data_IF_929472554961
#
_entry.id   IF_929472554961
#
_cell.length_a   1.000
_cell.length_b   1.000
_cell.length_c   1.000
_cell.angle_alpha   90.00
_cell.angle_beta   90.00
_cell.angle_gamma   90.00
#
_symmetry.space_group_name_H-M   'P 1'
#
loop_
_entity.id
_entity.type
_entity.pdbx_description
1 polymer ?
#
# COMPACT_ATOMS: atom_id res chain seq x y z
N UNK A 1 57.71 18.45 -55.81
CA UNK A 1 57.43 17.02 -55.98
C UNK A 1 56.71 16.48 -54.07
N UNK A 2 56.20 15.83 -53.68
CA UNK A 2 54.76 15.86 -54.04
C UNK A 2 53.90 15.43 -53.02
N UNK A 3 52.77 16.17 -52.52
CA UNK A 3 51.80 16.25 -51.57
C UNK A 3 51.53 14.47 -51.69
N UNK A 4 52.04 14.23 -49.99
CA UNK A 4 50.78 13.28 -49.66
C UNK A 4 49.48 13.24 -49.76
N UNK A 5 48.92 12.81 -50.25
CA UNK A 5 47.35 12.56 -50.16
C UNK A 5 46.71 12.14 -48.88
N UNK A 6 45.64 12.48 -48.09
CA UNK A 6 45.12 11.57 -47.20
C UNK A 6 44.19 10.85 -47.67
N UNK A 7 43.89 9.67 -47.16
CA UNK A 7 43.36 8.82 -47.66
C UNK A 7 41.95 9.18 -47.04
N UNK A 8 40.48 8.54 -47.48
CA UNK A 8 39.57 9.16 -47.18
C UNK A 8 39.26 7.89 -45.61
N UNK A 9 38.51 8.76 -45.07
CA UNK A 9 38.19 8.27 -43.60
C UNK A 9 37.31 7.13 -43.86
N UNK A 10 37.12 5.82 -43.91
CA UNK A 10 36.02 5.07 -43.86
C UNK A 10 34.87 5.73 -42.88
N UNK A 11 33.31 5.85 -43.01
CA UNK A 11 32.62 5.64 -42.38
C UNK A 11 32.68 4.68 -41.30
N UNK A 12 32.72 5.54 -39.62
CA UNK A 12 32.38 5.08 -38.59
C UNK A 12 31.15 4.41 -38.94
N UNK A 13 30.34 3.09 -38.85
CA UNK A 13 29.06 2.59 -38.50
C UNK A 13 28.92 3.02 -37.07
N UNK A 14 28.08 3.77 -37.03
CA UNK A 14 27.76 3.99 -35.53
C UNK A 14 26.97 2.75 -35.06
N UNK A 15 27.10 1.92 -34.67
CA UNK A 15 26.28 0.84 -33.96
C UNK A 15 25.23 1.59 -33.02
N UNK A 16 24.38 1.61 -33.69
CA UNK A 16 22.72 2.15 -33.11
C UNK A 16 22.22 0.48 -33.13
N UNK A 17 22.77 0.72 -31.33
CA UNK A 17 21.88 -0.69 -31.35
C UNK A 17 20.61 -0.52 -31.25
N UNK A 18 19.88 -1.18 -32.56
CA UNK A 18 18.72 -1.35 -32.80
C UNK A 18 18.02 -2.01 -31.33
N UNK A 19 16.88 -1.46 -30.41
CA UNK A 19 16.24 -1.97 -29.26
C UNK A 19 15.91 -3.48 -30.17
N UNK A 20 16.20 -4.36 -29.34
CA UNK A 20 15.79 -5.70 -29.80
C UNK A 20 14.18 -5.65 -29.76
N UNK A 21 13.52 -5.87 -30.92
CA UNK A 21 11.86 -6.28 -30.62
C UNK A 21 11.58 -7.11 -29.55
N UNK A 22 12.12 -7.82 -28.64
CA UNK A 22 12.00 -8.86 -27.54
C UNK A 22 12.42 -7.96 -26.13
N UNK A 23 12.77 -6.55 -26.17
CA UNK A 23 12.01 -5.37 -25.38
C UNK A 23 10.48 -5.46 -25.12
N UNK A 24 10.12 -6.87 -25.82
CA UNK A 24 8.67 -7.66 -24.97
C UNK A 24 8.19 -6.77 -23.72
N UNK A 25 7.76 -5.96 -23.43
CA UNK A 25 6.75 -5.52 -22.52
C UNK A 25 6.23 -6.44 -21.76
N UNK A 26 7.45 -6.87 -20.49
CA UNK A 26 7.15 -7.56 -19.63
C UNK A 26 6.67 -6.60 -18.74
N UNK A 27 5.22 -6.35 -18.77
CA UNK A 27 4.71 -5.79 -17.83
C UNK A 27 4.70 -6.11 -16.51
N UNK A 28 5.36 -5.84 -15.40
CA UNK A 28 5.07 -6.51 -13.93
C UNK A 28 3.63 -6.68 -13.54
N UNK A 29 3.36 -7.57 -13.38
CA UNK A 29 1.93 -7.68 -12.61
C UNK A 29 2.27 -7.90 -10.94
N UNK A 30 1.40 -7.21 -10.04
CA UNK A 30 1.39 -7.05 -8.73
C UNK A 30 0.64 -8.29 -8.50
N UNK A 31 1.11 -9.31 -7.56
CA UNK A 31 0.53 -10.67 -7.12
C UNK A 31 -0.24 -9.34 -6.01
N UNK A 32 0.47 -9.43 -5.15
CA UNK A 32 0.04 -9.11 -3.90
C UNK A 32 -0.07 -7.25 -3.44
N UNK A 33 -0.19 -6.90 -2.13
CA UNK A 33 -0.15 -5.57 -1.79
C UNK A 33 0.29 -5.61 -0.58
N UNK A 34 0.06 -4.38 0.27
CA UNK A 34 0.61 -4.42 1.62
C UNK A 34 -0.66 -4.19 2.26
N UNK A 35 -0.80 -4.82 3.21
CA UNK A 35 -1.59 -4.42 4.43
C UNK A 35 -1.76 -3.50 5.19
N UNK A 36 -1.82 -2.64 4.80
CA UNK A 36 -0.91 -1.25 5.34
C UNK A 36 -2.72 -0.45 6.76
N UNK A 37 -2.38 -0.07 7.57
CA UNK A 37 -3.76 0.42 8.11
C UNK A 37 -4.26 1.18 7.59
N UNK A 38 -4.18 1.96 6.54
CA UNK A 38 -5.17 2.96 5.23
C UNK A 38 -5.46 1.61 4.72
N UNK A 39 -5.07 0.87 3.84
CA UNK A 39 -5.24 0.00 3.02
C UNK A 39 -6.60 -0.72 3.49
N UNK A 40 -6.58 -1.28 4.72
CA UNK A 40 -7.28 -1.80 5.68
C UNK A 40 -7.98 -1.46 6.57
N UNK A 41 -8.16 0.31 6.77
CA UNK A 41 -9.56 0.86 7.24
C UNK A 41 -10.46 0.54 7.72
N UNK A 42 -11.21 -0.26 6.80
CA UNK A 42 -12.39 -0.34 6.49
C UNK A 42 -12.57 -1.65 7.66
N UNK A 43 -11.21 -2.48 7.17
CA UNK A 43 -11.71 -3.51 8.29
C UNK A 43 -11.46 -3.09 9.75
N UNK A 44 -10.62 -2.25 10.11
CA UNK A 44 -10.22 -1.59 11.17
C UNK A 44 -11.25 -0.83 11.83
N UNK A 45 -11.68 0.01 11.39
CA UNK A 45 -12.88 0.83 11.85
C UNK A 45 -14.33 -0.31 12.17
N UNK A 46 -14.60 -1.32 11.08
CA UNK A 46 -15.23 -2.11 11.52
C UNK A 46 -15.22 -2.84 13.08
N UNK A 47 -13.73 -3.55 13.30
CA UNK A 47 -13.75 -3.76 14.58
C UNK A 47 -13.54 -3.04 15.74
N UNK A 48 -13.11 -1.66 15.53
CA UNK A 48 -13.07 -0.90 16.43
C UNK A 48 -14.61 -0.42 16.76
N UNK A 49 -15.79 -0.55 15.51
CA UNK A 49 -17.52 -0.38 15.86
C UNK A 49 -18.14 -1.19 16.64
N UNK A 50 -17.60 -2.65 15.78
CA UNK A 50 -17.69 -3.64 16.85
C UNK A 50 -17.66 -4.33 18.06
N UNK A 51 -16.79 -3.48 18.63
CA UNK A 51 -15.96 -3.79 20.00
C UNK A 51 -15.42 -2.72 20.42
N UNK A 52 -16.21 -1.53 20.83
CA UNK A 52 -15.73 -0.72 21.50
C UNK A 52 -14.86 -0.59 22.82
N UNK A 53 -14.81 -1.42 23.01
CA UNK A 53 -14.24 -1.92 24.51
C UNK A 53 -12.73 -1.89 24.54
N UNK A 54 -12.14 -2.20 23.33
CA UNK A 54 -11.02 -2.36 22.59
C UNK A 54 -10.40 -1.31 22.43
N UNK A 55 -10.99 0.31 22.14
CA UNK A 55 -10.06 1.64 22.10
C UNK A 55 -10.18 2.28 23.47
N UNK A 56 -10.73 1.44 24.80
CA UNK A 56 -10.40 2.12 26.38
C UNK A 56 -10.80 3.24 26.17
N UNK A 57 -11.83 4.03 25.01
CA UNK A 57 -12.18 5.54 24.90
C UNK A 57 -10.80 6.75 24.97
N UNK A 58 -9.80 6.04 24.74
CA UNK A 58 -8.99 6.27 23.97
C UNK A 58 -9.23 6.75 22.55
N UNK A 59 -9.24 6.35 21.84
CA UNK A 59 -9.49 6.02 20.36
C UNK A 59 -10.91 6.59 20.01
N UNK A 60 -11.02 6.94 18.59
CA UNK A 60 -12.25 6.84 17.95
C UNK A 60 -12.45 6.31 16.58
N UNK A 61 -13.31 5.66 16.19
CA UNK A 61 -13.48 4.51 15.17
C UNK A 61 -14.55 5.37 14.13
N UNK A 62 -13.44 6.68 13.75
CA UNK A 62 -14.38 7.33 12.58
C UNK A 62 -13.22 7.76 12.15
N UNK A 63 -13.88 8.30 10.72
CA UNK A 63 -13.03 9.13 9.69
C UNK A 63 -13.51 10.27 9.73
N UNK A 64 -12.95 11.32 9.40
CA UNK A 64 -13.14 12.87 9.00
C UNK A 64 -12.90 13.23 7.67
N UNK A 65 -13.41 13.63 6.80
CA UNK A 65 -12.96 14.48 5.66
C UNK A 65 -11.53 15.75 5.54
N UNK A 66 -11.89 16.34 7.15
CA UNK A 66 -10.53 16.78 7.29
C UNK A 66 -10.36 16.58 8.81
N UNK A 67 -9.40 16.40 9.62
CA UNK A 67 -9.15 16.13 11.49
C UNK A 67 -9.88 17.33 12.01
N UNK A 68 -10.43 17.14 12.55
CA UNK A 68 -11.60 18.29 14.20
C UNK A 68 -9.73 18.36 14.97
N UNK A 69 -10.34 20.16 15.09
CA UNK A 69 -9.52 20.56 16.23
C UNK A 69 -10.64 21.13 17.40
N UNK A 70 -9.81 20.92 18.95
CA UNK A 70 -11.20 21.89 19.24
C UNK A 70 -11.62 22.62 19.45
N UNK A 71 -11.72 24.22 18.54
CA UNK A 71 -12.16 25.06 17.52
C UNK A 71 -13.24 24.91 16.96
N UNK A 72 -13.20 23.72 16.20
CA UNK A 72 -14.68 22.88 15.67
C UNK A 72 -15.54 22.20 16.56
N UNK A 73 -15.37 22.45 17.73
CA UNK A 73 -16.78 21.68 18.77
C UNK A 73 -17.82 22.28 18.64
N UNK A 74 -19.08 21.55 18.32
CA UNK A 74 -20.66 21.93 18.02
C UNK A 74 -20.71 21.69 16.59
N UNK A 75 -19.91 22.15 16.03
CA UNK A 75 -19.68 22.31 14.34
C UNK A 75 -20.17 21.20 14.29
N UNK A 76 -21.14 20.76 12.66
CA UNK A 76 -21.17 19.93 11.42
C UNK A 76 -20.14 19.73 11.03
N UNK A 77 -19.48 18.69 10.60
CA UNK A 77 -18.51 18.23 10.25
C UNK A 77 -18.99 16.45 9.42
N UNK A 78 -18.05 16.32 8.09
CA UNK A 78 -17.98 15.43 7.62
C UNK A 78 -17.53 13.99 7.98
N UNK A 79 -17.98 13.16 8.60
CA UNK A 79 -17.46 11.92 8.87
C UNK A 79 -17.84 10.55 8.11
N UNK A 80 -17.62 9.58 8.54
CA UNK A 80 -17.20 8.42 7.84
C UNK A 80 -17.17 7.53 8.80
N UNK A 81 -18.05 6.17 9.17
CA UNK A 81 -17.85 5.14 10.08
C UNK A 81 -18.05 3.69 9.41
N UNK A 82 -16.87 3.20 10.14
CA UNK A 82 -16.87 1.73 9.61
C UNK A 82 -16.91 1.62 7.93
N UNK A 83 -17.72 0.40 7.54
CA UNK A 83 -18.06 0.75 6.07
C UNK A 83 -18.74 1.45 5.12
N UNK A 84 -18.70 2.30 5.87
CA UNK A 84 -19.60 3.19 5.02
C UNK A 84 -19.80 3.66 4.27
N UNK A 85 -20.26 3.74 3.02
CA UNK A 85 -19.95 4.47 0.89
C UNK A 85 -20.36 5.94 1.89
N UNK A 86 -19.86 7.09 1.36
CA UNK A 86 -19.62 8.64 1.38
C UNK A 86 -19.58 9.13 2.48
N UNK A 87 -19.68 10.37 2.63
CA UNK A 87 -19.68 11.04 3.83
C UNK A 87 -21.08 11.47 4.36
N UNK A 88 -21.10 11.68 5.96
CA UNK A 88 -22.04 12.16 6.28
C UNK A 88 -21.85 13.47 7.41
N UNK A 89 -22.67 14.55 7.53
CA UNK A 89 -22.77 15.28 8.71
C UNK A 89 -22.97 15.05 9.69
N UNK A 90 -22.11 14.86 11.02
CA UNK A 90 -22.37 14.75 12.42
C UNK A 90 -22.21 16.26 13.12
N UNK A 91 -22.81 16.81 14.27
CA UNK A 91 -22.33 17.27 15.12
C UNK A 91 -20.73 17.04 16.26
N UNK A 92 -20.08 17.76 15.60
CA UNK A 92 -18.67 17.45 16.83
C UNK A 92 -18.42 17.32 18.18
N UNK A 93 -18.21 16.35 18.44
CA UNK A 93 -17.81 16.19 20.26
C UNK A 93 -16.96 15.84 20.85
N UNK A 94 -16.64 15.91 21.73
CA UNK A 94 -15.33 15.93 22.38
C UNK A 94 -14.63 14.58 22.31
N UNK A 95 -15.48 13.45 22.20
CA UNK A 95 -15.40 12.55 22.15
C UNK A 95 -14.47 12.02 20.92
N UNK A 96 -14.75 12.63 19.56
CA UNK A 96 -14.64 12.50 18.70
C UNK A 96 -12.92 13.67 18.02
N UNK A 97 -12.42 13.73 19.27
CA UNK A 97 -11.19 14.72 19.05
C UNK A 97 -10.19 13.48 19.67
N UNK A 98 -10.31 12.63 20.09
CA UNK A 98 -9.41 10.98 20.69
C UNK A 98 -9.10 10.60 19.18
N UNK A 99 -8.17 10.04 19.40
CA UNK A 99 -6.97 9.79 18.32
C UNK A 99 -7.75 8.76 17.50
N UNK A 100 -7.93 8.92 15.72
CA UNK A 100 -8.35 7.78 15.80
C UNK A 100 -7.75 6.78 15.02
N UNK A 101 -8.50 5.10 15.18
CA UNK A 101 -7.84 4.44 14.94
C UNK A 101 -6.77 3.97 14.36
N UNK A 102 -7.03 4.82 12.81
CA UNK A 102 -5.68 4.84 11.64
C UNK A 102 -5.78 6.36 11.68
N UNK A 103 -4.49 6.68 11.82
CA UNK A 103 -3.68 7.72 11.72
C UNK A 103 -3.09 8.04 10.69
N UNK A 104 -2.90 8.73 10.16
CA UNK A 104 -1.86 9.51 9.10
C UNK A 104 -2.64 8.98 7.75
N UNK A 105 -1.64 9.69 6.62
CA UNK A 105 -1.59 8.47 5.08
C UNK A 105 -0.35 8.09 4.92
N UNK A 106 -0.26 7.59 3.92
CA UNK A 106 0.89 6.78 3.03
C UNK A 106 1.82 5.73 4.08
N UNK A 107 3.10 6.01 3.60
CA UNK A 107 3.94 5.24 4.23
C UNK A 107 4.04 6.34 5.91
N UNK A 108 2.94 7.21 6.41
CA UNK A 108 2.80 7.65 7.71
C UNK A 108 1.78 7.22 8.50
N UNK A 109 0.61 6.08 7.56
CA UNK A 109 -0.05 5.52 8.09
C UNK A 109 0.37 4.78 9.06
N UNK A 110 -0.65 4.94 10.20
CA UNK A 110 -0.26 3.98 11.61
C UNK A 110 -1.48 3.27 12.40
N UNK A 111 -1.41 1.98 12.66
CA UNK A 111 -2.30 1.35 13.56
C UNK A 111 -2.36 2.22 15.16
N UNK A 112 -3.76 2.70 15.78
CA UNK A 112 -3.31 3.01 17.11
C UNK A 112 -2.19 4.48 17.25
N UNK A 113 -1.84 4.86 15.99
CA UNK A 113 -0.59 5.38 16.13
C UNK A 113 1.10 4.84 16.10
N UNK A 114 0.76 3.90 16.19
CA UNK A 114 2.00 2.58 16.75
C UNK A 114 2.84 1.81 15.60
N UNK A 115 2.03 1.01 14.73
CA UNK A 115 2.97 0.47 13.90
C UNK A 115 2.09 1.04 12.38
N UNK A 116 3.05 0.64 11.25
CA UNK A 116 2.85 1.07 10.12
C UNK A 116 2.01 -0.68 9.10
N UNK A 117 2.20 -1.06 9.72
CA UNK A 117 1.32 -2.23 9.39
C UNK A 117 0.12 -3.00 10.09
N UNK A 118 -1.01 -4.18 9.67
CA UNK A 118 -1.95 -3.78 10.26
C UNK A 118 -2.81 -5.57 10.09
N UNK A 119 -1.39 -6.11 9.88
CA UNK A 119 -1.53 -8.04 9.56
C UNK A 119 0.02 -8.36 10.13
N UNK A 120 -0.46 -9.27 11.21
CA UNK A 120 1.38 -9.78 11.40
C UNK A 120 1.07 -10.53 12.39
N UNK A 121 1.91 -11.54 12.59
CA UNK A 121 2.09 -12.70 13.62
C UNK A 121 3.06 -12.26 14.44
N UNK A 122 2.95 -12.86 16.10
CA UNK A 122 3.76 -12.52 17.48
C UNK A 122 2.83 -11.22 17.74
N UNK A 123 3.58 -9.87 18.55
CA UNK A 123 2.97 -8.94 18.85
C UNK A 123 2.28 -9.02 20.25
N UNK A 124 1.89 -10.02 20.86
CA UNK A 124 1.12 -10.21 22.10
C UNK A 124 1.15 -9.55 22.94
N UNK A 125 2.36 -9.21 23.23
CA UNK A 125 2.22 -8.09 24.13
C UNK A 125 2.33 -6.81 24.08
N UNK A 126 2.52 -6.63 22.46
CA UNK A 126 2.61 -5.05 22.34
C UNK A 126 1.92 -3.92 22.72
N UNK A 127 1.99 -2.88 23.18
CA UNK A 127 0.61 -1.73 23.66
C UNK A 127 1.03 -0.64 22.92
N UNK A 128 0.21 0.15 22.45
CA UNK A 128 -0.09 0.97 21.76
C UNK A 128 0.55 2.50 22.20
N UNK A 129 1.34 3.18 21.66
CA UNK A 129 2.12 4.43 22.29
C UNK A 129 1.34 5.37 22.78
N UNK A 130 2.16 5.69 23.79
CA UNK A 130 0.59 6.85 24.85
C UNK A 130 -0.80 6.38 25.62
N UNK A 131 -1.02 5.06 25.26
CA UNK A 131 -1.81 4.81 26.12
C UNK A 131 -2.24 3.52 26.07
N UNK A 132 -1.24 2.63 25.78
CA UNK A 132 -0.92 1.52 26.64
C UNK A 132 -2.18 0.30 26.67
N UNK A 133 -2.65 0.38 25.39
CA UNK A 133 -3.63 -0.65 24.86
C UNK A 133 -2.98 -1.67 23.78
N UNK A 134 -3.71 -2.67 24.18
CA UNK A 134 -3.12 -3.74 23.52
C UNK A 134 -3.67 -3.31 21.81
N UNK A 135 -2.24 -3.99 21.18
CA UNK A 135 -2.36 -3.57 19.24
C UNK A 135 -3.68 -4.68 18.83
N UNK A 136 -3.48 -6.02 19.56
CA UNK A 136 -4.41 -7.03 19.16
C UNK A 136 -6.08 -6.56 19.76
N UNK A 137 -6.76 -6.51 19.24
CA UNK A 137 -6.98 -7.45 17.99
C UNK A 137 -6.83 -6.86 16.46
N UNK A 138 -6.60 -5.29 16.49
CA UNK A 138 -6.56 -4.86 15.33
C UNK A 138 -5.65 -5.06 14.48
N UNK A 139 -4.32 -5.51 14.67
CA UNK A 139 -3.23 -6.46 14.30
C UNK A 139 -3.75 -7.49 14.73
N UNK A 140 -4.16 -8.49 12.75
CA UNK A 140 -4.71 -9.25 12.90
C UNK A 140 -3.50 -10.35 12.28
N UNK A 141 -3.63 -11.72 12.55
CA UNK A 141 -2.33 -13.10 11.89
C UNK A 141 -3.27 -13.69 11.00
N UNK A 142 -4.29 -12.65 10.35
CA UNK A 142 -4.77 -13.61 9.28
C UNK A 142 -4.68 -13.15 7.98
N UNK A 143 -4.28 -14.25 7.02
CA UNK A 143 -3.94 -13.60 5.71
C UNK A 143 -4.98 -13.41 4.67
N UNK A 144 -4.27 -12.42 3.94
CA UNK A 144 -5.41 -12.30 2.45
C UNK A 144 -4.62 -13.12 1.36
N UNK A 145 -5.30 -14.00 1.50
CA UNK A 145 -5.36 -15.63 -0.04
C UNK A 145 -5.87 -15.30 -1.04
N UNK A 146 -5.28 -15.27 -1.92
CA UNK A 146 -5.16 -15.14 -3.52
C UNK A 146 -4.97 -16.02 -4.28
N UNK A 147 -5.55 -16.52 -5.01
CA UNK A 147 -5.29 -17.91 -6.47
C UNK A 147 -5.49 -16.68 -7.34
N UNK A 148 -4.42 -17.66 -8.40
CA UNK A 148 -4.50 -16.84 -10.12
C UNK A 148 -4.18 -18.28 -10.41
N UNK A 149 -3.93 -18.36 -11.60
CA UNK A 149 -4.34 -19.31 -12.34
C UNK A 149 -3.14 -18.51 -13.47
N UNK A 150 -1.97 -19.40 -13.26
CA UNK A 150 -0.51 -19.48 -14.55
C UNK A 150 -0.86 -19.34 -15.69
N UNK A 151 -1.91 -20.22 -15.74
CA UNK A 151 -2.02 -20.12 -17.39
C UNK A 151 -2.36 -19.30 -18.43
N UNK A 152 -2.81 -18.16 -17.32
CA UNK A 152 -3.24 -16.62 -17.81
C UNK A 152 -2.16 -15.54 -18.18
N UNK A 153 -1.08 -16.42 -17.18
CA UNK A 153 -0.09 -14.87 -17.55
C UNK A 153 0.97 -14.94 -18.73
N UNK A 154 0.52 -14.15 -19.91
CA UNK A 154 1.19 -14.03 -20.73
C UNK A 154 2.40 -13.30 -20.17
N UNK A 155 3.54 -14.46 -21.22
CA UNK A 155 4.87 -13.99 -20.81
C UNK A 155 5.52 -13.33 -22.09
N UNK A 156 5.26 -13.56 -23.01
CA UNK A 156 5.30 -12.89 -24.73
C UNK A 156 3.89 -12.60 -25.37
N UNK A 157 3.92 -11.39 -25.52
CA UNK A 157 2.91 -10.96 -26.46
C UNK A 157 2.70 -11.78 -28.06
N UNK A 158 1.47 -12.33 -28.32
CA UNK A 158 1.58 -13.35 -29.57
C UNK A 158 2.01 -14.65 -29.43
N UNK A 159 2.28 -14.91 -28.46
CA UNK A 159 2.56 -16.32 -28.47
C UNK A 159 1.44 -16.91 -27.20
N UNK A 160 1.61 -18.74 -27.51
CA UNK A 160 0.43 -19.22 -26.60
C UNK A 160 1.35 -19.61 -25.85
N UNK A 161 1.00 -19.41 -24.21
CA UNK A 161 1.77 -19.92 -23.07
C UNK A 161 1.52 -21.15 -23.00
N UNK A 162 2.77 -22.41 -23.18
CA UNK A 162 3.04 -23.67 -22.89
C UNK A 162 2.84 -23.81 -21.59
N UNK A 163 2.90 -24.98 -20.67
CA UNK A 163 2.92 -25.52 -19.65
C UNK A 163 4.42 -25.34 -19.12
N UNK A 164 4.86 -24.21 -18.18
CA UNK A 164 6.38 -24.08 -18.18
C UNK A 164 6.56 -22.72 -18.05
N UNK A 165 5.70 -21.89 -18.89
CA UNK A 165 6.28 -20.46 -19.29
C UNK A 165 5.58 -19.55 -18.71
N UNK A 166 5.51 -19.54 -17.28
CA UNK A 166 4.93 -18.63 -16.33
C UNK A 166 5.59 -17.23 -16.00
N UNK A 167 6.67 -17.14 -16.49
CA UNK A 167 7.45 -15.88 -16.26
C UNK A 167 8.25 -16.00 -14.71
N UNK A 168 8.73 -15.24 -13.92
CA UNK A 168 9.07 -15.23 -12.86
C UNK A 168 8.63 -14.54 -11.50
N UNK A 169 7.94 -15.22 -10.12
CA UNK A 169 7.69 -14.53 -9.30
C UNK A 169 8.68 -14.17 -8.42
N UNK A 170 8.85 -12.76 -8.15
CA UNK A 170 9.41 -12.34 -7.45
C UNK A 170 8.92 -11.70 -6.09
N UNK A 171 9.69 -12.11 -4.91
CA UNK A 171 8.93 -11.83 -3.79
C UNK A 171 10.23 -11.62 -2.82
N UNK A 172 9.83 -10.28 -2.37
CA UNK A 172 10.48 -9.71 -1.01
C UNK A 172 9.78 -9.11 -0.28
N UNK A 173 10.58 -8.27 0.56
CA UNK A 173 9.88 -7.49 1.60
C UNK A 173 9.98 -5.86 0.93
N UNK A 174 9.01 -5.44 1.96
CA UNK A 174 9.36 -3.54 1.98
C UNK A 174 10.38 -2.69 1.61
N UNK A 175 11.53 -3.24 2.40
CA UNK A 175 12.84 -3.02 2.44
C UNK A 175 13.68 -2.97 0.61
N UNK A 176 13.12 -3.72 -0.10
CA UNK A 176 13.39 -3.57 -1.60
C UNK A 176 12.15 -3.37 -2.46
N UNK A 177 11.05 -2.83 -2.25
CA UNK A 177 9.90 -2.37 -2.61
C UNK A 177 9.66 -1.14 -2.35
N UNK A 178 10.38 -0.69 -1.09
CA UNK A 178 10.53 0.74 -0.99
C UNK A 178 10.80 1.79 -1.50
N UNK A 179 12.43 1.04 -2.26
CA UNK A 179 12.92 2.06 -3.25
C UNK A 179 12.86 1.41 -4.96
N UNK A 180 12.26 0.04 -5.46
CA UNK A 180 12.19 0.26 -6.47
C UNK A 180 10.76 0.01 -6.84
N UNK A 181 10.64 0.73 -8.28
CA UNK A 181 9.10 0.80 -9.04
C UNK A 181 9.07 -0.46 -9.25
N UNK A 182 7.72 -1.46 -9.52
CA UNK A 182 7.12 -2.39 -10.13
C UNK A 182 8.05 -2.37 -11.48
N UNK A 183 7.96 -1.62 -12.12
CA UNK A 183 8.67 -1.80 -13.43
C UNK A 183 10.30 -2.10 -13.77
#
# INVERSE_FOLDING_TARGET
CQRRANAPAEPKHDSVIEPDPLEATCYPVPFSADHTPETERERLLNVARLKPHLMANQYVAMEYAKRPHIKDMGQRILCRQGTMKGWTYKTLTRDDLRMPVVNGEGKRSRLLGTLGVSRGFGDHELLAINTGIQIKPFLTPHPDVRQRDLTQVVSIPDEHNEDGDYGVLVMATDGLWDVSENE
#
